data_IF_311888027176
#
_entry.id   IF_311888027176
#
_cell.length_a   1.000
_cell.length_b   1.000
_cell.length_c   1.000
_cell.angle_alpha   90.00
_cell.angle_beta   90.00
_cell.angle_gamma   90.00
#
_symmetry.space_group_name_H-M   'P 1'
#
loop_
_entity.id
_entity.type
_entity.pdbx_description
1 polymer ?
#
# COMPACT_ATOMS: atom_id res chain seq x y z
N UNK A 1 -14.76 26.14 -29.05
CA UNK A 1 -14.70 24.82 -29.60
C UNK A 1 -13.33 24.56 -28.79
N UNK A 2 -13.58 24.82 -27.32
CA UNK A 2 -11.98 23.89 -26.94
C UNK A 2 -11.71 22.76 -27.01
N UNK A 3 -10.95 22.03 -27.63
CA UNK A 3 -9.92 21.04 -27.23
C UNK A 3 -8.47 21.28 -27.58
N UNK A 4 -7.40 20.56 -26.51
CA UNK A 4 -7.39 19.81 -26.04
C UNK A 4 -6.51 19.73 -24.41
N UNK A 5 -6.54 19.25 -23.53
CA UNK A 5 -5.50 18.75 -22.45
C UNK A 5 -5.63 17.29 -21.62
N UNK A 6 -3.86 17.64 -22.89
CA UNK A 6 -3.57 15.99 -22.70
C UNK A 6 -3.05 16.03 -20.98
N UNK A 7 -3.50 15.25 -20.28
CA UNK A 7 -3.36 14.66 -19.22
C UNK A 7 -1.66 13.75 -19.39
N UNK A 8 -0.91 14.57 -19.74
CA UNK A 8 0.59 14.20 -18.93
C UNK A 8 0.99 13.24 -17.75
N UNK A 9 0.81 11.81 -18.50
CA UNK A 9 1.15 11.26 -17.48
C UNK A 9 2.74 11.38 -17.50
N UNK A 10 3.06 11.95 -16.28
CA UNK A 10 4.33 12.38 -15.78
C UNK A 10 4.79 10.63 -15.55
N UNK A 11 5.83 9.95 -16.69
CA UNK A 11 7.05 9.34 -16.27
C UNK A 11 7.53 9.69 -15.39
N UNK A 12 7.53 9.26 -14.39
CA UNK A 12 8.50 9.07 -13.02
C UNK A 12 9.75 8.80 -13.11
N UNK A 13 11.09 9.52 -13.69
CA UNK A 13 12.12 8.67 -13.64
C UNK A 13 12.15 7.79 -12.45
N UNK A 14 12.29 6.44 -12.84
CA UNK A 14 12.69 5.57 -11.81
C UNK A 14 13.96 5.57 -11.22
N UNK A 15 14.07 6.68 -10.15
CA UNK A 15 15.26 6.83 -9.39
C UNK A 15 15.32 5.36 -8.62
N UNK A 16 16.46 4.36 -9.41
CA UNK A 16 17.24 3.30 -9.25
C UNK A 16 17.74 3.48 -7.47
N UNK A 17 17.49 3.35 -6.14
CA UNK A 17 18.27 3.78 -5.42
C UNK A 17 19.82 3.28 -5.58
N UNK A 18 20.56 4.24 -5.77
CA UNK A 18 22.20 3.72 -5.70
C UNK A 18 22.73 2.75 -4.89
N UNK A 19 22.39 1.22 -4.29
CA UNK A 19 23.03 1.17 -3.41
C UNK A 19 24.61 0.94 -3.29
N UNK A 20 24.90 1.20 -2.16
CA UNK A 20 26.76 1.16 -2.13
C UNK A 20 26.79 -0.42 -2.12
N UNK A 21 27.86 -1.00 -2.56
CA UNK A 21 28.11 -2.67 -2.80
C UNK A 21 28.27 -2.86 -1.49
N UNK A 22 27.17 -4.16 -1.85
CA UNK A 22 27.57 -5.29 -1.04
C UNK A 22 26.33 -5.57 0.28
N UNK A 23 25.80 -4.95 0.17
CA UNK A 23 24.16 -5.07 0.73
C UNK A 23 23.19 -5.64 0.15
N UNK A 24 22.24 -6.55 0.97
CA UNK A 24 20.92 -7.34 0.16
C UNK A 24 20.26 -6.02 0.55
N UNK A 25 19.47 -5.92 -0.77
CA UNK A 25 18.26 -5.09 -0.40
C UNK A 25 17.07 -5.32 0.63
N UNK A 26 16.88 -4.10 1.60
CA UNK A 26 16.15 -4.20 2.82
C UNK A 26 14.83 -4.70 2.19
N UNK A 27 13.97 -5.01 2.94
CA UNK A 27 12.39 -5.47 2.67
C UNK A 27 11.77 -3.45 2.42
N UNK A 28 12.27 -2.82 3.36
CA UNK A 28 11.81 -1.56 3.27
C UNK A 28 12.18 -0.89 2.14
N UNK A 29 13.27 -1.30 1.83
CA UNK A 29 13.82 0.10 0.19
C UNK A 29 13.09 -0.71 -0.56
N UNK A 30 12.94 -2.23 -0.91
CA UNK A 30 12.24 -2.71 -2.16
C UNK A 30 10.77 -2.51 -1.82
N UNK A 31 9.94 -1.95 -0.51
CA UNK A 31 8.95 -1.45 -0.65
C UNK A 31 8.73 0.00 -1.21
N UNK A 32 9.49 0.79 -1.11
CA UNK A 32 9.48 2.35 -1.19
C UNK A 32 9.89 2.16 -3.07
N UNK A 33 10.72 1.42 -3.54
CA UNK A 33 10.82 1.18 -4.69
C UNK A 33 9.54 1.14 -5.45
N UNK A 34 9.04 -0.14 -4.73
CA UNK A 34 7.55 -0.53 -5.35
C UNK A 34 6.22 0.38 -5.41
N UNK A 35 6.28 1.11 -4.11
CA UNK A 35 5.18 2.01 -3.93
C UNK A 35 5.33 3.47 -4.66
N UNK A 36 6.90 3.92 -5.27
CA UNK A 36 7.16 4.93 -6.04
C UNK A 36 6.54 4.66 -7.14
N UNK A 37 6.94 2.90 -7.27
CA UNK A 37 6.23 2.36 -8.78
C UNK A 37 4.62 2.75 -9.15
N UNK A 38 4.09 2.17 -8.02
CA UNK A 38 2.87 1.84 -8.28
C UNK A 38 1.71 2.75 -6.77
N UNK A 39 2.14 3.92 -7.01
CA UNK A 39 1.09 4.92 -6.38
C UNK A 39 -0.46 4.69 -5.71
N UNK A 40 -1.13 4.38 -7.30
CA UNK A 40 -2.31 3.89 -6.69
C UNK A 40 -2.52 2.43 -6.09
N UNK A 41 -1.64 2.15 -5.30
CA UNK A 41 -1.89 0.72 -4.80
C UNK A 41 -2.39 1.17 -2.94
N UNK A 42 -1.77 2.57 -2.86
CA UNK A 42 -1.85 2.69 -1.29
C UNK A 42 -2.99 3.71 -1.44
N UNK A 43 -3.28 4.42 -2.19
CA UNK A 43 -4.26 4.99 -2.75
C UNK A 43 -5.92 3.94 -2.34
N UNK A 44 -5.43 2.99 -3.44
CA UNK A 44 -6.67 2.02 -3.19
C UNK A 44 -6.88 0.80 -1.66
N UNK A 45 -5.67 0.44 -0.97
CA UNK A 45 -6.00 0.26 0.40
C UNK A 45 -6.42 1.29 1.18
N UNK A 46 -6.23 2.52 1.32
CA UNK A 46 -6.88 3.90 1.80
C UNK A 46 -8.68 3.64 1.55
N UNK A 47 -8.62 3.58 0.35
CA UNK A 47 -10.33 3.26 0.21
C UNK A 47 -10.87 1.98 0.16
N UNK A 48 -10.27 1.39 0.26
CA UNK A 48 -10.86 0.01 0.76
C UNK A 48 -10.90 -0.40 2.29
N UNK A 49 -9.79 0.80 2.75
CA UNK A 49 -10.21 0.34 4.36
C UNK A 49 -10.96 1.42 4.67
N UNK A 50 -11.26 2.99 3.77
CA UNK A 50 -12.13 3.68 4.56
C UNK A 50 -14.02 2.93 3.59
N UNK A 51 -13.79 2.47 2.75
CA UNK A 51 -15.51 2.00 2.58
C UNK A 51 -15.57 0.59 3.74
N UNK A 52 -14.64 -0.43 3.86
CA UNK A 52 -14.85 -1.23 5.05
C UNK A 52 -15.27 -0.44 6.47
N UNK A 53 -14.56 0.71 6.92
CA UNK A 53 -14.98 1.14 7.97
C UNK A 53 -16.09 2.03 7.99
N UNK A 54 -17.07 2.29 6.89
CA UNK A 54 -18.27 2.74 6.69
C UNK A 54 -19.44 1.90 6.60
N UNK A 55 -18.50 0.66 5.84
CA UNK A 55 -19.65 -0.29 6.35
C UNK A 55 -19.47 -1.05 7.41
N UNK A 56 -19.10 -0.30 8.72
CA UNK A 56 -19.36 -0.75 10.34
C UNK A 56 -18.26 -2.05 10.36
N UNK A 57 -17.04 -1.99 9.47
CA UNK A 57 -15.91 -3.37 10.28
C UNK A 57 -15.33 -2.71 11.13
N UNK A 58 -15.39 -3.55 12.20
CA UNK A 58 -15.00 -2.90 13.64
C UNK A 58 -12.83 -4.03 13.55
N UNK A 59 -12.89 -5.00 12.34
CA UNK A 59 -11.51 -5.79 12.15
C UNK A 59 -11.13 -5.63 10.99
N UNK A 60 -10.16 -4.92 10.50
CA UNK A 60 -9.60 -4.99 8.81
C UNK A 60 -8.56 -5.60 8.71
N UNK A 61 -8.28 -6.69 7.87
CA UNK A 61 -7.03 -7.47 7.64
C UNK A 61 -6.42 -6.83 6.64
N UNK A 62 -5.00 -6.96 6.48
CA UNK A 62 -4.33 -5.86 5.51
C UNK A 62 -4.23 -7.10 4.77
N UNK A 63 -4.00 -8.25 4.64
CA UNK A 63 -4.13 -9.46 3.99
C UNK A 63 -5.60 -9.75 3.50
N UNK A 64 -6.43 -9.17 3.89
CA UNK A 64 -7.96 -9.65 2.85
C UNK A 64 -8.00 -8.07 2.29
N UNK A 65 -7.70 -7.02 2.71
CA UNK A 65 -7.34 -6.14 1.13
C UNK A 65 -7.04 -6.36 0.20
N UNK A 66 -5.66 -6.67 0.42
CA UNK A 66 -4.56 -6.83 -0.61
C UNK A 66 -5.44 -7.73 -1.18
N UNK A 67 -6.02 -8.76 -1.01
CA UNK A 67 -6.64 -10.03 -1.43
C UNK A 67 -7.83 -9.16 -2.45
N UNK A 68 -8.74 -8.40 -1.95
CA UNK A 68 -9.52 -7.76 -2.65
C UNK A 68 -9.37 -6.99 -3.77
N UNK A 69 -7.78 -6.47 -3.53
CA UNK A 69 -7.19 -5.53 -3.93
C UNK A 69 -6.46 -6.36 -5.64
N UNK A 70 -6.26 -7.44 -5.32
CA UNK A 70 -5.39 -8.44 -6.16
C UNK A 70 -6.65 -8.67 -7.37
N UNK A 71 -8.11 -8.67 -7.01
CA UNK A 71 -9.29 -8.91 -7.58
C UNK A 71 -9.61 -7.83 -8.47
N UNK A 72 -9.46 -6.44 -7.72
CA UNK A 72 -10.04 -5.56 -8.47
C UNK A 72 -8.68 -5.16 -9.77
N UNK A 73 -7.22 -5.94 -9.65
CA UNK A 73 -6.65 -5.15 -10.40
C UNK A 73 -6.20 -6.35 -11.86
N UNK A 74 -6.55 -5.69 -12.77
CA UNK A 74 -6.38 -6.46 -13.98
C UNK A 74 -5.13 -7.00 -15.13
N UNK A 75 -3.98 -7.10 -13.69
CA UNK A 75 -3.01 -8.16 -13.95
C UNK A 75 -2.80 -8.74 -12.72
N UNK A 76 -3.70 -8.62 -11.61
CA UNK A 76 -3.29 -9.19 -10.16
C UNK A 76 -1.73 -8.78 -9.83
N UNK A 77 -1.78 -8.04 -9.44
CA UNK A 77 -0.08 -7.15 -8.82
C UNK A 77 0.94 -8.63 -8.13
N UNK A 78 1.66 -8.97 -9.96
CA UNK A 78 2.44 -10.28 -9.60
C UNK A 78 3.49 -9.87 -8.42
N UNK A 79 3.68 -8.56 -8.12
CA UNK A 79 4.82 -8.45 -7.46
C UNK A 79 4.48 -8.13 -5.59
N UNK A 80 2.84 -8.02 -5.57
CA UNK A 80 2.64 -7.46 -3.97
C UNK A 80 3.17 -8.29 -2.73
N UNK A 81 4.43 -8.26 -2.14
CA UNK A 81 4.73 -9.48 -1.38
C UNK A 81 3.81 -9.14 0.02
N UNK A 82 3.33 -10.16 0.61
CA UNK A 82 2.96 -10.30 2.11
C UNK A 82 3.74 -9.58 3.02
N UNK A 83 4.65 -9.11 2.83
CA UNK A 83 5.95 -8.92 3.56
C UNK A 83 5.52 -7.12 3.88
N UNK A 84 5.13 -6.39 2.38
CA UNK A 84 4.72 -4.81 2.25
C UNK A 84 3.27 -4.71 3.41
N UNK A 85 2.65 -5.80 3.30
CA UNK A 85 1.19 -5.64 4.78
C UNK A 85 1.33 -4.98 5.36
N UNK A 86 2.14 -5.15 6.47
CA UNK A 86 2.94 -4.90 7.60
C UNK A 86 3.35 -3.47 7.20
N UNK A 87 4.09 -3.29 6.25
CA UNK A 87 4.62 -1.67 6.11
C UNK A 87 2.91 -0.84 5.95
N UNK A 88 2.62 -1.12 5.03
CA UNK A 88 1.64 -0.24 4.37
C UNK A 88 -0.03 -0.59 5.43
N UNK A 89 0.25 -1.64 6.51
CA UNK A 89 -0.43 -0.92 7.75
C UNK A 89 0.21 0.13 8.86
N UNK A 90 1.53 -0.16 9.08
CA UNK A 90 1.85 0.91 9.94
C UNK A 90 1.73 2.86 8.98
N UNK A 91 2.06 2.44 7.88
CA UNK A 91 1.81 3.83 7.15
C UNK A 91 0.20 4.05 6.94
N UNK A 92 -0.43 3.47 7.26
CA UNK A 92 -2.12 3.90 6.90
C UNK A 92 -2.63 4.23 8.61
N UNK A 93 -1.99 3.07 9.70
CA UNK A 93 -2.13 3.71 11.08
C UNK A 93 -1.68 5.22 11.51
N UNK A 94 -0.34 5.23 10.53
CA UNK A 94 0.31 6.41 10.91
C UNK A 94 -0.03 7.72 10.14
N UNK A 95 -0.70 7.74 8.73
CA UNK A 95 -1.40 8.71 8.09
C UNK A 95 -2.76 8.66 8.99
N UNK A 96 -3.80 7.58 9.44
CA UNK A 96 -4.88 7.72 10.06
C UNK A 96 -4.92 6.80 11.71
N UNK A 97 -4.79 7.53 12.80
CA UNK A 97 -3.96 6.96 13.80
C UNK A 97 -6.01 6.54 14.35
N UNK A 98 -7.13 6.72 14.31
CA UNK A 98 -8.40 6.86 14.02
C UNK A 98 -8.59 5.22 13.62
N UNK A 99 -7.78 4.51 12.37
CA UNK A 99 -8.06 3.08 11.84
C UNK A 99 -7.00 2.60 12.94
N UNK A 100 -6.35 2.66 13.74
CA UNK A 100 -5.40 1.76 14.88
C UNK A 100 -6.43 0.71 15.65
N UNK A 101 -7.43 1.24 15.83
CA UNK A 101 -8.64 0.22 16.78
C UNK A 101 -8.99 -0.74 16.10
N UNK A 102 -9.79 -0.11 14.48
CA UNK A 102 -9.86 -1.06 13.30
C UNK A 102 -9.18 -2.27 13.04
N UNK A 103 -7.86 -1.53 12.39
CA UNK A 103 -6.29 -2.22 12.46
C UNK A 103 -6.14 -3.56 13.78
N UNK A 104 -6.54 -4.79 13.28
CA UNK A 104 -5.96 -5.63 14.29
C UNK A 104 -4.83 -5.98 14.29
N UNK A 105 -3.72 -4.60 14.41
CA UNK A 105 -2.47 -5.28 14.91
C UNK A 105 -2.40 -5.96 15.94
N UNK A 106 -2.80 -7.15 15.71
CA UNK A 106 -1.84 -8.32 16.96
C UNK A 106 -0.91 -7.57 17.92
N UNK A 107 -1.76 -6.81 19.32
CA UNK A 107 -0.81 -7.10 20.04
C UNK A 107 -0.45 -8.11 20.43
N UNK A 108 1.02 -8.21 20.48
CA UNK A 108 1.50 -9.08 20.90
C UNK A 108 1.30 -9.55 22.77
N UNK A 109 0.12 -9.95 23.03
CA UNK A 109 -0.26 -10.30 24.30
C UNK A 109 0.83 -10.91 25.22
N UNK A 110 1.97 -10.64 25.04
CA UNK A 110 2.65 -11.25 26.36
C UNK A 110 2.10 -11.32 27.49
N UNK A 111 1.22 -12.64 27.92
CA UNK A 111 0.91 -12.44 29.75
C UNK A 111 2.59 -11.75 30.63
#
# INVERSE_FOLDING_TARGET
MPTPAAAAQAVIPVARPSFRAGARPTITDQFLAFDSAHPYVYRALERLTAERLAAGATRIGLKELFEALRWRLPQGLRGLNNNYTALYARQLVADHPEWASAFELRRRRTP
#
